data_IF_647307525553
#
_entry.id   IF_647307525553
#
_cell.length_a   1.000
_cell.length_b   1.000
_cell.length_c   1.000
_cell.angle_alpha   90.00
_cell.angle_beta   90.00
_cell.angle_gamma   90.00
#
_symmetry.space_group_name_H-M   'P 1'
#
loop_
_entity.id
_entity.type
_entity.pdbx_description
1 polymer ?
#
# COMPACT_ATOMS: atom_id res chain seq x y z
N UNK A 1 18.71 -4.34 10.51
CA UNK A 1 18.24 -3.04 9.75
C UNK A 1 16.78 -2.64 9.63
N UNK A 2 16.24 -2.27 10.61
CA UNK A 2 14.70 -2.50 10.73
C UNK A 2 14.34 -1.10 9.98
N UNK A 3 13.59 -0.51 9.27
CA UNK A 3 12.36 0.11 9.08
C UNK A 3 12.26 1.37 9.46
N UNK A 4 13.96 2.36 9.37
CA UNK A 4 13.92 3.44 9.96
C UNK A 4 13.47 4.36 8.96
N UNK A 5 12.77 6.18 9.51
CA UNK A 5 12.52 6.72 8.38
C UNK A 5 10.76 7.12 8.24
N UNK A 6 10.40 6.76 8.97
CA UNK A 6 8.74 7.06 8.81
C UNK A 6 7.61 6.40 7.55
N UNK A 7 8.60 5.29 6.96
CA UNK A 7 8.22 4.84 5.48
C UNK A 7 6.64 4.06 5.58
N UNK A 8 7.01 3.14 6.82
CA UNK A 8 5.76 2.31 7.33
C UNK A 8 4.77 3.34 8.42
N UNK A 9 4.88 4.35 8.20
CA UNK A 9 4.10 5.47 9.57
C UNK A 9 2.78 4.60 9.52
N UNK A 10 2.40 4.38 8.39
CA UNK A 10 0.93 4.53 7.69
C UNK A 10 0.86 3.22 6.44
N UNK A 11 0.35 2.25 6.98
CA UNK A 11 0.68 1.58 5.86
C UNK A 11 -0.74 0.89 5.78
N UNK A 12 -1.63 0.88 4.16
CA UNK A 12 -2.10 0.00 3.76
C UNK A 12 -2.72 -1.61 3.92
N UNK A 13 -3.93 -1.59 4.12
CA UNK A 13 -4.22 -2.98 5.08
C UNK A 13 -5.31 -3.93 3.43
N UNK A 14 -4.99 -4.40 2.48
CA UNK A 14 -6.02 -4.64 1.30
C UNK A 14 -5.15 -5.55 0.42
N UNK A 15 -4.24 -6.25 0.70
CA UNK A 15 -4.01 -7.99 0.77
C UNK A 15 -5.04 -8.33 1.09
N UNK A 16 -5.47 -9.82 1.08
CA UNK A 16 -6.02 -10.62 1.52
C UNK A 16 -5.04 -11.30 2.57
N UNK A 17 -5.81 -12.03 3.31
CA UNK A 17 -5.21 -12.03 4.65
C UNK A 17 -3.99 -13.45 4.89
N UNK A 18 -4.79 -14.47 3.52
CA UNK A 18 -3.94 -15.55 2.84
C UNK A 18 -3.08 -15.51 2.48
N UNK A 19 -2.09 -14.08 1.43
CA UNK A 19 -1.41 -13.94 0.81
C UNK A 19 -0.19 -13.15 1.83
N UNK A 20 0.86 -13.01 1.88
CA UNK A 20 2.56 -12.95 2.35
C UNK A 20 2.33 -11.31 2.60
N UNK A 21 2.04 -10.74 1.65
CA UNK A 21 1.70 -9.17 1.73
C UNK A 21 1.08 -8.62 2.62
N UNK A 22 -0.01 -9.03 3.17
CA UNK A 22 -1.09 -9.19 4.76
C UNK A 22 0.07 -9.05 5.92
N UNK A 23 1.32 -9.77 5.71
CA UNK A 23 2.01 -10.15 6.80
C UNK A 23 2.92 -8.57 6.87
N UNK A 24 3.39 -8.28 5.86
CA UNK A 24 3.90 -6.83 5.42
C UNK A 24 2.92 -5.57 6.08
N UNK A 25 1.72 -5.53 5.39
CA UNK A 25 0.95 -4.27 5.91
C UNK A 25 0.25 -4.70 7.33
N UNK A 26 0.23 -5.22 7.77
CA UNK A 26 -0.06 -5.62 9.02
C UNK A 26 0.83 -5.25 10.51
N UNK A 27 1.86 -6.07 10.22
CA UNK A 27 3.04 -6.07 11.36
C UNK A 27 4.15 -4.79 11.15
N UNK A 28 4.49 -4.48 9.75
CA UNK A 28 5.14 -3.37 9.23
C UNK A 28 4.50 -1.91 10.11
N UNK A 29 3.79 -1.23 10.31
CA UNK A 29 3.53 -0.23 10.94
C UNK A 29 3.63 -0.88 12.49
N UNK A 30 2.84 -1.96 12.67
CA UNK A 30 2.50 -2.57 14.00
C UNK A 30 3.76 -2.23 14.46
N UNK A 31 4.50 -2.87 14.29
CA UNK A 31 6.20 -3.02 14.90
C UNK A 31 6.58 -1.91 15.03
N UNK A 32 6.73 -0.97 14.51
CA UNK A 32 7.41 0.65 14.06
C UNK A 32 6.63 1.66 15.22
N UNK A 33 5.32 1.02 15.76
CA UNK A 33 4.38 2.29 16.59
C UNK A 33 3.53 3.08 15.26
N UNK A 34 3.37 2.66 14.09
CA UNK A 34 2.80 3.54 13.20
C UNK A 34 1.20 2.64 13.29
N UNK A 35 0.93 3.27 12.43
CA UNK A 35 -1.08 2.67 11.85
C UNK A 35 -1.49 1.90 10.67
N UNK A 36 -1.88 1.28 11.00
CA UNK A 36 -2.91 0.40 10.00
C UNK A 36 -4.36 1.03 8.99
N UNK A 37 -3.73 1.52 7.98
CA UNK A 37 -5.44 2.09 7.25
C UNK A 37 -5.57 0.82 6.39
N UNK A 38 -7.06 0.33 6.21
CA UNK A 38 -7.82 -0.68 6.46
C UNK A 38 -8.55 -0.24 5.10
N UNK A 39 -7.88 -1.02 4.11
CA UNK A 39 -9.16 -0.94 2.47
C UNK A 39 -10.64 -0.41 3.14
N UNK A 40 -11.67 0.10 2.09
CA UNK A 40 -12.96 0.01 1.94
C UNK A 40 -13.41 -1.23 1.73
N UNK A 41 -14.44 -2.02 1.92
CA UNK A 41 -14.52 -3.20 1.18
C UNK A 41 -15.29 -2.95 -0.38
N UNK A 42 -14.18 -3.93 -1.61
CA UNK A 42 -14.48 -3.72 -2.56
C UNK A 42 -13.16 -3.59 -3.53
N UNK A 43 -13.16 -3.47 -4.75
CA UNK A 43 -12.25 -3.39 -5.55
C UNK A 43 -11.05 -2.42 -5.33
N UNK A 44 -9.62 -2.49 -5.35
CA UNK A 44 -8.97 -1.35 -5.50
C UNK A 44 -8.96 -0.57 -6.96
N UNK A 45 -8.88 -0.06 -6.99
CA UNK A 45 -8.89 1.15 -8.22
C UNK A 45 -8.08 2.70 -7.77
N UNK A 46 -7.86 3.28 -9.26
CA UNK A 46 -6.98 4.44 -9.14
C UNK A 46 -7.67 5.06 -8.02
N UNK A 47 -8.90 5.38 -8.09
CA UNK A 47 -10.08 6.66 -7.58
C UNK A 47 -9.95 5.97 -6.10
N UNK A 48 -9.95 4.74 -5.43
CA UNK A 48 -9.68 4.47 -3.91
C UNK A 48 -8.63 4.76 -3.25
N UNK A 49 -7.65 4.96 -4.45
CA UNK A 49 -6.08 4.77 -4.24
C UNK A 49 -6.48 6.21 -3.46
N UNK A 50 -6.63 7.11 -4.81
CA UNK A 50 -6.36 8.71 -4.05
C UNK A 50 -6.98 9.15 -3.23
N UNK A 51 -8.34 8.58 -2.83
CA UNK A 51 -8.61 8.59 -1.51
C UNK A 51 -8.40 8.26 -0.34
N UNK A 52 -8.11 7.29 -0.21
CA UNK A 52 -7.30 6.26 1.02
C UNK A 52 -6.31 7.23 1.55
N UNK A 53 -5.49 7.02 0.18
CA UNK A 53 -3.97 7.69 0.36
C UNK A 53 -4.07 9.08 1.05
N UNK A 54 -4.78 10.44 0.25
CA UNK A 54 -4.76 11.49 0.34
C UNK A 54 -5.68 11.69 1.95
N UNK A 55 -6.93 10.92 1.93
CA UNK A 55 -7.85 10.87 2.92
C UNK A 55 -6.73 10.26 4.26
N UNK A 56 -6.13 9.55 4.76
CA UNK A 56 -5.44 9.51 5.68
C UNK A 56 -3.87 9.30 5.58
N UNK A 57 -3.18 9.99 4.80
CA UNK A 57 -1.87 10.41 4.58
C UNK A 57 -0.88 8.50 4.23
N UNK A 58 -1.33 7.48 3.82
CA UNK A 58 -0.94 6.63 3.59
C UNK A 58 0.60 6.84 3.34
N UNK A 59 1.66 6.41 3.81
CA UNK A 59 3.03 6.48 3.62
C UNK A 59 3.64 4.94 2.89
N UNK A 60 3.08 4.31 3.49
CA UNK A 60 3.68 2.85 2.36
C UNK A 60 2.48 1.68 1.77
N UNK A 61 2.78 1.51 0.80
CA UNK A 61 1.71 0.80 -0.04
C UNK A 61 2.58 -0.54 -0.60
N UNK A 62 1.78 -2.04 -0.64
CA UNK A 62 2.16 -2.62 -1.62
C UNK A 62 0.97 -2.61 -2.50
N UNK A 63 1.29 -3.00 -3.90
CA UNK A 63 0.39 -2.70 -5.05
C UNK A 63 1.32 -4.23 -5.40
N UNK A 64 0.19 -4.99 -6.27
CA UNK A 64 -0.05 -6.18 -7.43
C UNK A 64 0.33 -5.46 -8.13
N UNK A 65 1.48 -5.96 -9.35
CA UNK A 65 2.03 -4.96 -10.81
C UNK A 65 1.13 -4.24 -11.70
N UNK A 66 0.37 -5.18 -11.51
CA UNK A 66 -0.88 -4.51 -12.87
C UNK A 66 -1.90 -3.91 -12.51
N UNK A 67 -2.17 -3.48 -11.00
CA UNK A 67 -2.27 -2.34 -10.76
C UNK A 67 -1.52 -1.43 -10.37
N UNK A 68 -0.31 -1.40 -10.12
CA UNK A 68 1.20 -0.39 -10.47
C UNK A 68 0.89 0.17 -11.68
N UNK A 69 0.96 -0.86 -12.46
CA UNK A 69 0.60 0.13 -14.14
C UNK A 69 -0.27 0.50 -14.54
N UNK A 70 -1.23 0.22 -14.08
CA UNK A 70 -2.62 0.85 -14.11
C UNK A 70 -2.69 2.61 -13.67
N UNK A 71 -2.21 2.67 -12.09
CA UNK A 71 -1.69 3.64 -11.68
C UNK A 71 -0.78 4.22 -12.64
N UNK A 72 0.18 3.76 -12.90
CA UNK A 72 1.14 4.41 -13.78
C UNK A 72 0.73 5.31 -14.89
N UNK A 73 -0.24 4.63 -15.61
CA UNK A 73 -0.83 4.96 -17.06
C UNK A 73 -2.33 5.81 -16.63
N UNK A 74 -2.97 5.66 -15.83
CA UNK A 74 -3.94 6.60 -15.67
C UNK A 74 -3.76 7.95 -14.39
N UNK A 75 -3.46 7.74 -13.52
CA UNK A 75 -2.43 8.89 -12.44
C UNK A 75 -1.91 8.75 -11.61
N UNK A 76 -0.62 8.98 -11.75
CA UNK A 76 0.89 8.58 -10.81
C UNK A 76 0.52 9.62 -9.95
N UNK A 77 -0.22 10.50 -9.91
CA UNK A 77 -0.21 11.63 -8.81
C UNK A 77 -0.81 11.33 -7.53
N UNK A 78 -1.45 10.55 -7.35
CA UNK A 78 -2.29 9.52 -6.71
C UNK A 78 -1.22 8.76 -5.31
N UNK A 79 -0.03 8.78 -5.77
CA UNK A 79 1.30 8.50 -5.18
C UNK A 79 1.25 9.76 -4.02
N UNK A 80 1.51 10.92 -4.55
CA UNK A 80 2.09 11.74 -4.14
C UNK A 80 1.85 11.80 -2.46
N UNK A 81 2.71 11.73 -1.86
CA UNK A 81 2.88 12.08 -0.05
C UNK A 81 3.33 10.17 0.98
N UNK A 82 3.02 9.18 -0.91
CA UNK A 82 3.68 7.65 -0.36
C UNK A 82 4.99 7.59 -0.50
N UNK A 83 5.42 7.25 0.79
CA UNK A 83 7.30 7.24 0.80
C UNK A 83 7.83 5.63 0.28
N UNK A 84 7.50 4.90 0.24
CA UNK A 84 7.40 3.42 -0.49
C UNK A 84 6.37 2.78 -1.00
N UNK A 85 6.37 2.23 -2.08
CA UNK A 85 4.97 1.11 -2.84
C UNK A 85 6.56 0.21 -3.15
N UNK A 86 5.94 -1.12 -2.53
CA UNK A 86 6.87 -2.45 -2.51
C UNK A 86 5.84 -2.93 -4.04
N UNK A 87 6.15 -3.36 -5.13
CA UNK A 87 5.37 -3.79 -5.82
C UNK A 87 5.53 -5.22 -6.27
N UNK A 88 5.10 -6.24 -6.09
CA UNK A 88 4.91 -7.75 -5.77
C UNK A 88 3.76 -8.69 -6.58
N UNK A 89 3.76 -9.82 -6.70
CA UNK A 89 2.84 -10.51 -6.83
C UNK A 89 2.71 -11.10 -8.25
N UNK A 90 3.53 -10.49 -9.24
CA UNK A 90 3.95 -11.27 -10.51
C UNK A 90 4.80 -12.27 -10.14
N UNK A 91 4.52 -13.26 -10.89
CA UNK A 91 5.56 -14.66 -11.38
C UNK A 91 4.33 -15.33 -12.32
N UNK A 92 5.37 -14.95 -13.30
CA UNK A 92 5.05 -15.50 -14.74
C UNK A 92 4.28 -16.80 -15.19
N UNK A 93 3.47 -17.12 -15.51
CA UNK A 93 2.80 -18.45 -16.23
C UNK A 93 3.23 -19.48 -15.66
#
# INVERSE_FOLDING_TARGET
>A
SGWVGGVVERVLLHSPFAFDASTFELWGPLLSGGCVVVAPVGRLDVGVLKSVIGGFGVTGLWLPAGLFGVVAEEDPSVLVGVREVVVGGDVVS
#
